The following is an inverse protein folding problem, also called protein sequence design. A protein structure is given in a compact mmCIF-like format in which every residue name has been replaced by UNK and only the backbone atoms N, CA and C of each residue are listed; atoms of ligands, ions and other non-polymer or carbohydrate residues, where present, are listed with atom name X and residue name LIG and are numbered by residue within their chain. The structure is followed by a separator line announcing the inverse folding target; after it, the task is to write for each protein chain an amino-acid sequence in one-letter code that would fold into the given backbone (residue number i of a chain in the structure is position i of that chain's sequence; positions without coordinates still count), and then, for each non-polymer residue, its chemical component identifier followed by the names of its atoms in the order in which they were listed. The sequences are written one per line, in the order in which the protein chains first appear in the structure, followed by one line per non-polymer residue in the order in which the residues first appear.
data_IF_082762240481
#
_entry.id   IF_082762240481
#
_cell.length_a   1.000
_cell.length_b   1.000
_cell.length_c   1.000
_cell.angle_alpha   90.00
_cell.angle_beta   90.00
_cell.angle_gamma   90.00
#
_symmetry.space_group_name_H-M   'P 1'
#
loop_
_entity.id
_entity.type
_entity.pdbx_description
1 polymer ?
#
# COMPACT_ATOMS: atom_id res chain seq x y z
N UNK A 1 -18.05 8.38 -15.84
CA UNK A 1 -17.82 6.87 -15.60
C UNK A 1 -15.93 6.87 -15.79
N UNK A 2 -15.67 7.18 -17.13
CA UNK A 2 -13.80 7.33 -17.07
C UNK A 2 -13.54 8.31 -16.11
N UNK A 3 -13.88 9.30 -15.58
CA UNK A 3 -13.06 10.09 -14.32
C UNK A 3 -13.17 9.09 -13.08
N UNK A 4 -14.48 8.52 -12.91
CA UNK A 4 -14.21 7.53 -11.62
C UNK A 4 -13.20 6.06 -11.77
N UNK A 5 -13.05 5.93 -12.95
CA UNK A 5 -12.01 4.64 -13.10
C UNK A 5 -10.49 5.62 -12.38
N UNK A 6 -10.28 6.67 -13.11
CA UNK A 6 -9.05 7.38 -13.28
C UNK A 6 -8.71 7.65 -11.73
N UNK A 7 -9.66 7.82 -11.25
CA UNK A 7 -9.71 8.34 -9.53
C UNK A 7 -9.17 7.04 -8.76
N UNK A 8 -10.18 5.83 -8.88
CA UNK A 8 -9.80 4.37 -8.23
C UNK A 8 -8.39 4.22 -8.90
N UNK A 9 -7.52 4.46 -10.19
CA UNK A 9 -6.63 3.47 -10.29
C UNK A 9 -5.17 4.77 -9.05
N UNK A 10 -5.75 5.68 -9.41
CA UNK A 10 -5.07 6.68 -8.51
C UNK A 10 -4.84 6.17 -6.71
N UNK A 11 -5.99 6.36 -6.43
CA UNK A 11 -5.89 5.26 -5.05
C UNK A 11 -5.19 4.32 -4.78
N UNK A 12 -5.26 3.06 -5.79
CA UNK A 12 -4.52 1.48 -5.96
C UNK A 12 -3.21 2.32 -5.78
N UNK A 13 -2.93 3.10 -7.04
CA UNK A 13 -1.36 3.30 -7.06
C UNK A 13 -0.98 4.26 -5.46
N UNK A 14 -1.62 4.80 -4.99
CA UNK A 14 -1.34 5.18 -3.43
C UNK A 14 -1.35 4.22 -2.36
N UNK A 15 -2.06 3.65 -2.42
CA UNK A 15 -2.29 2.25 -1.73
C UNK A 15 -0.62 1.21 -1.80
N UNK A 16 -0.36 1.15 -3.03
CA UNK A 16 0.45 0.28 -3.81
C UNK A 16 2.10 1.02 -3.16
N UNK A 17 2.12 2.28 -2.56
CA UNK A 17 3.24 2.65 -2.53
C UNK A 17 3.57 2.76 -1.06
N UNK A 18 2.59 2.31 -0.23
CA UNK A 18 2.72 2.38 1.46
C UNK A 18 3.07 3.44 1.84
N UNK A 19 3.85 2.86 2.70
CA UNK A 19 4.86 4.08 3.29
C UNK A 19 5.82 4.89 2.73
N UNK A 20 5.65 5.20 1.47
CA UNK A 20 6.13 6.12 0.10
C UNK A 20 7.97 5.85 -0.25
N UNK A 21 7.90 6.41 -1.36
CA UNK A 21 9.34 5.70 -2.09
C UNK A 21 10.72 5.61 -0.97
N UNK A 22 10.61 6.88 -0.81
CA UNK A 22 11.85 6.68 0.74
C UNK A 22 11.56 5.68 1.49
N UNK A 23 10.65 5.07 2.03
CA UNK A 23 10.51 4.02 3.13
C UNK A 23 11.00 2.51 2.02
N UNK A 24 10.45 2.59 0.63
CA UNK A 24 10.91 1.13 -0.22
C UNK A 24 12.37 0.76 0.00
N UNK A 25 12.79 2.32 -0.49
CA UNK A 25 14.51 2.42 -0.96
C UNK A 25 15.35 2.07 0.22
N UNK A 26 14.92 2.30 1.59
CA UNK A 26 15.58 2.28 2.74
C UNK A 26 14.87 0.77 2.96
N UNK A 27 14.02 -0.23 2.52
CA UNK A 27 14.01 -1.63 2.48
C UNK A 27 14.90 -2.37 1.77
N UNK A 28 15.15 -1.97 0.65
CA UNK A 28 16.17 -2.66 -0.43
C UNK A 28 17.18 -2.34 -0.23
N UNK A 29 17.82 -1.27 0.55
CA UNK A 29 19.15 -0.72 0.88
C UNK A 29 19.56 -1.93 2.33
N UNK A 30 18.49 -2.18 2.46
CA UNK A 30 19.03 -3.36 3.89
C UNK A 30 18.70 -4.73 3.42
N UNK A 31 18.84 -4.83 1.99
CA UNK A 31 18.65 -6.07 1.44
C UNK A 31 17.33 -6.75 1.30
N UNK A 32 16.02 -5.98 1.86
CA UNK A 32 14.52 -6.68 2.11
C UNK A 32 13.40 -6.25 0.92
N UNK A 33 13.02 -6.86 0.73
CA UNK A 33 11.90 -6.61 -0.10
C UNK A 33 10.81 -6.03 0.56
N UNK A 34 10.42 -5.56 -0.15
CA UNK A 34 8.60 -5.25 0.72
C UNK A 34 7.90 -6.15 1.02
N UNK A 35 6.77 -5.80 1.16
CA UNK A 35 5.44 -6.57 1.70
C UNK A 35 5.09 -7.14 0.25
N UNK A 36 4.65 -6.11 -0.52
CA UNK A 36 4.32 -6.77 -2.08
C UNK A 36 5.03 -7.61 -2.45
N UNK A 37 6.32 -7.35 -2.95
CA UNK A 37 7.55 -8.03 -3.27
C UNK A 37 7.69 -9.42 -2.83
N UNK A 38 7.22 -9.83 -1.33
CA UNK A 38 7.33 -11.33 -1.24
C UNK A 38 5.68 -11.75 -1.01
N UNK A 39 5.16 -11.02 -1.26
CA UNK A 39 4.01 -11.27 -1.33
C UNK A 39 3.90 -12.01 -3.37
N UNK A 40 4.40 -11.44 -4.06
CA UNK A 40 4.69 -11.84 -5.33
C UNK A 40 5.87 -13.06 -5.42
N UNK A 41 6.64 -13.05 -4.50
CA UNK A 41 7.84 -13.78 -4.69
C UNK A 41 7.54 -15.33 -4.15
N UNK A 42 5.92 -15.56 -3.40
CA UNK A 42 5.50 -16.65 -2.88
C UNK A 42 4.80 -17.11 -3.70
N UNK A 43 3.77 -16.75 -4.35
CA UNK A 43 2.82 -16.82 -4.99
C UNK A 43 2.77 -17.04 -6.53
N UNK A 44 1.65 -18.00 -7.28
CA UNK A 44 1.90 -17.84 -8.80
C UNK A 44 1.81 -16.59 -9.17
N UNK A 45 2.02 -16.03 -10.43
CA UNK A 45 2.06 -14.80 -11.18
C UNK A 45 0.56 -14.41 -11.29
N UNK A 46 0.22 -13.41 -11.11
CA UNK A 46 -0.92 -13.10 -11.28
C UNK A 46 -2.35 -13.30 -10.57
N UNK A 47 -2.17 -14.29 -9.46
CA UNK A 47 -2.83 -14.94 -8.44
C UNK A 47 -3.35 -14.22 -7.45
N UNK A 48 -2.57 -13.14 -6.58
CA UNK A 48 -3.17 -12.62 -5.48
C UNK A 48 -4.05 -11.65 -5.72
N UNK A 49 -4.87 -12.20 -4.88
CA UNK A 49 -6.25 -11.38 -4.87
C UNK A 49 -6.42 -10.45 -3.61
N UNK A 50 -6.28 -9.23 -3.06
CA UNK A 50 -6.17 -8.40 -2.33
C UNK A 50 -7.37 -7.95 -1.87
N UNK A 51 -7.25 -7.88 -0.83
CA UNK A 51 -8.80 -7.40 0.20
C UNK A 51 -8.64 -6.31 1.00
N UNK A 52 -9.17 -5.51 1.50
CA UNK A 52 -9.28 -4.22 2.34
C UNK A 52 -8.08 -3.27 1.89
N UNK A 53 -7.34 -3.14 0.72
CA UNK A 53 -6.63 -2.17 0.41
C UNK A 53 -6.63 -0.85 0.66
N UNK A 54 -8.27 -0.41 0.66
CA UNK A 54 -8.26 0.91 1.53
C UNK A 54 -8.58 1.57 2.77
N UNK A 55 -8.68 0.00 3.17
CA UNK A 55 -8.64 0.32 4.90
C UNK A 55 -7.83 1.08 5.31
N UNK A 56 -8.30 1.78 6.27
CA UNK A 56 -7.02 3.03 7.20
C UNK A 56 -7.60 2.84 8.73
N UNK A 57 -6.66 2.86 9.86
CA UNK A 57 -6.89 3.03 11.16
C UNK A 57 -7.90 3.96 11.35
N UNK A 58 -9.21 4.30 12.43
CA UNK A 58 -9.97 4.75 13.02
C UNK A 58 -8.97 5.48 14.23
N UNK A 59 -7.99 5.33 14.70
CA UNK A 59 -7.50 6.40 15.84
C UNK A 59 -7.52 7.44 15.48
N UNK A 60 -7.28 8.72 16.16
CA UNK A 60 -7.03 9.84 16.37
C UNK A 60 -6.38 10.64 17.53
N UNK A 61 -5.78 9.74 18.28
CA UNK A 61 -4.66 9.67 19.23
C UNK A 61 -3.40 10.20 18.76
N UNK A 62 -2.85 11.10 19.62
CA UNK A 62 -0.85 10.84 19.12
C UNK A 62 -0.85 11.48 17.78
N UNK A 63 -1.82 12.05 17.30
CA UNK A 63 -1.22 13.09 15.80
C UNK A 63 -2.04 11.79 14.76
N UNK A 64 -2.57 10.50 15.12
CA UNK A 64 -2.50 9.55 13.84
C UNK A 64 -3.46 10.36 13.13
N UNK A 65 -4.87 11.14 13.54
CA UNK A 65 -5.81 11.77 13.08
C UNK A 65 -4.85 12.54 11.21
N UNK A 66 -3.93 12.70 11.21
CA UNK A 66 -3.43 13.59 10.11
C UNK A 66 -2.70 12.27 9.15
N UNK A 67 -2.29 11.22 9.86
CA UNK A 67 -1.30 10.42 9.02
C UNK A 67 -2.38 9.42 8.99
N UNK A 68 -3.17 9.36 7.49
CA UNK A 68 -4.00 7.85 7.07
C UNK A 68 -3.26 7.28 5.84
N UNK A 69 -2.86 5.99 6.11
CA UNK A 69 -1.97 5.27 5.43
C UNK A 69 -3.04 4.43 5.02
N UNK A 70 -3.77 3.75 3.68
CA UNK A 70 -3.94 2.63 2.84
C UNK A 70 -3.73 1.57 3.59
N UNK A 71 -4.30 0.63 3.90
CA UNK A 71 -3.93 -0.83 4.06
C UNK A 71 -3.23 -0.95 5.88
N UNK A 72 -3.32 0.07 6.90
CA UNK A 72 -2.89 0.12 7.85
C UNK A 72 -1.50 -0.35 8.07
N UNK A 73 -0.35 -0.50 7.08
CA UNK A 73 0.35 -1.16 7.15
C UNK A 73 1.71 -0.95 6.41
#
# INVERSE_FOLDING_TARGET
MQELIDQLEERRAKARLGGGQKRIDAQHKKGKLTARERIELLLDDGTFEEWDMFVEHRSVDFGMAEQKIPGDG
#
